data_IF_506582017178
#
_entry.id   IF_506582017178
#
_cell.length_a   1.000
_cell.length_b   1.000
_cell.length_c   1.000
_cell.angle_alpha   90.00
_cell.angle_beta   90.00
_cell.angle_gamma   90.00
#
_symmetry.space_group_name_H-M   'P 1'
#
loop_
_entity.id
_entity.type
_entity.pdbx_description
1 polymer ?
#
# COMPACT_ATOMS: atom_id res chain seq x y z
N UNK A 1 3.42 3.97 8.59
CA UNK A 1 3.08 3.53 7.47
C UNK A 1 2.20 2.49 7.99
N UNK A 2 1.43 2.41 9.12
CA UNK A 2 0.77 1.50 9.73
C UNK A 2 -0.31 1.01 8.80
N UNK A 3 -1.32 1.48 8.68
CA UNK A 3 -2.56 1.82 7.69
C UNK A 3 -2.68 0.55 6.73
N UNK A 4 -1.71 0.79 5.72
CA UNK A 4 -1.64 -0.26 4.69
C UNK A 4 -1.65 -1.74 5.17
N UNK A 5 -0.76 -1.85 6.38
CA UNK A 5 -0.94 -2.70 7.14
C UNK A 5 -1.37 -3.96 7.58
N UNK A 6 -2.29 -2.66 8.68
CA UNK A 6 -3.43 -3.56 9.78
C UNK A 6 -4.96 -3.71 8.65
N UNK A 7 -5.23 -2.83 7.25
CA UNK A 7 -6.08 -3.04 6.42
C UNK A 7 -6.19 -3.99 5.82
N UNK A 8 -4.91 -4.55 5.41
CA UNK A 8 -4.64 -5.68 4.96
C UNK A 8 -4.43 -7.05 5.52
N UNK A 9 -4.36 -6.88 7.18
CA UNK A 9 -4.36 -7.99 7.98
C UNK A 9 -5.93 -8.14 8.25
N UNK A 10 -6.32 -7.04 8.39
CA UNK A 10 -8.39 -7.37 8.46
C UNK A 10 -8.76 -7.79 7.53
N UNK A 11 -8.43 -7.46 6.23
CA UNK A 11 -8.91 -8.23 4.92
C UNK A 11 -8.67 -9.75 4.72
N UNK A 12 -7.03 -10.18 5.20
CA UNK A 12 -6.76 -11.27 5.35
C UNK A 12 -7.59 -12.23 6.35
N UNK A 13 -7.48 -11.81 7.41
CA UNK A 13 -8.31 -12.48 8.83
C UNK A 13 -9.57 -12.68 8.09
N UNK A 14 -10.46 -12.13 7.40
CA UNK A 14 -12.14 -12.27 6.65
C UNK A 14 -11.79 -13.21 5.57
N UNK A 15 -11.04 -13.71 5.17
CA UNK A 15 -10.69 -14.15 4.13
C UNK A 15 -10.54 -15.58 4.78
N UNK A 16 -9.83 -15.75 5.51
CA UNK A 16 -9.71 -16.89 6.58
C UNK A 16 -10.73 -17.76 6.96
N UNK A 17 -11.37 -16.77 7.53
CA UNK A 17 -12.84 -17.06 8.32
C UNK A 17 -13.83 -17.52 7.48
N UNK A 18 -13.83 -16.67 5.92
CA UNK A 18 -14.55 -17.49 5.03
C UNK A 18 -14.39 -18.79 4.26
N UNK A 19 -13.03 -18.76 4.88
CA UNK A 19 -12.41 -20.64 4.23
C UNK A 19 -11.50 -20.02 2.64
N UNK A 20 -11.64 -18.68 2.25
CA UNK A 20 -10.93 -18.18 1.13
C UNK A 20 -9.66 -18.12 1.31
N UNK A 21 -8.51 -18.26 0.40
CA UNK A 21 -7.40 -18.10 0.53
C UNK A 21 -6.43 -16.38 0.24
N UNK A 22 -5.89 -16.50 1.65
CA UNK A 22 -5.97 -14.91 1.85
C UNK A 22 -4.68 -14.21 1.14
N UNK A 23 -5.10 -12.90 0.45
CA UNK A 23 -4.85 -12.06 -0.75
C UNK A 23 -4.74 -10.61 -0.26
N UNK A 24 -3.99 -9.97 -1.27
CA UNK A 24 -3.47 -8.62 -1.12
C UNK A 24 -4.78 -7.81 -1.83
N UNK A 25 -5.81 -7.99 -2.49
CA UNK A 25 -6.28 -7.30 -3.04
C UNK A 25 -7.35 -6.98 -1.81
N UNK A 26 -7.74 -5.29 -1.38
CA UNK A 26 -8.67 -4.65 -0.54
C UNK A 26 -9.19 -4.16 -1.68
N UNK A 27 -10.68 -4.40 -1.65
CA UNK A 27 -11.76 -3.74 -2.11
C UNK A 27 -11.45 -2.59 -2.03
N UNK A 28 -11.82 -1.18 -2.91
CA UNK A 28 -11.94 0.28 -2.04
C UNK A 28 -13.29 0.50 -1.62
N UNK A 29 -14.35 0.28 -1.83
CA UNK A 29 -15.23 -0.31 -1.73
C UNK A 29 -16.32 -0.57 -0.21
N UNK A 30 -14.74 -1.38 -0.30
CA UNK A 30 -15.32 -1.69 1.42
C UNK A 30 -14.76 -0.90 2.71
N UNK A 31 -14.28 0.31 2.41
CA UNK A 31 -13.14 1.38 3.14
C UNK A 31 -14.40 2.43 3.30
N UNK A 32 -14.57 2.95 4.44
CA UNK A 32 -15.16 4.02 4.61
C UNK A 32 -14.44 5.53 3.63
N UNK A 33 -14.58 6.23 3.72
CA UNK A 33 -14.20 8.15 3.16
C UNK A 33 -12.82 8.25 3.79
N UNK A 34 -13.41 8.14 4.95
CA UNK A 34 -11.77 8.37 5.93
C UNK A 34 -10.43 7.25 5.30
N UNK A 35 -10.86 6.32 5.42
CA UNK A 35 -10.06 5.23 5.35
C UNK A 35 -9.75 5.11 3.46
N UNK A 36 -10.58 5.16 2.54
CA UNK A 36 -9.96 5.63 1.16
C UNK A 36 -8.91 7.41 1.32
N UNK A 37 -9.18 8.23 2.32
CA UNK A 37 -8.28 9.34 1.94
C UNK A 37 -7.00 8.91 2.53
N UNK A 38 -6.85 8.23 4.01
CA UNK A 38 -5.65 8.27 4.24
C UNK A 38 -5.26 7.03 3.93
N UNK A 39 -5.48 5.87 2.84
CA UNK A 39 -4.91 5.02 1.80
C UNK A 39 -4.17 5.73 0.43
N UNK A 40 -4.87 6.95 0.18
CA UNK A 40 -4.42 7.71 -0.86
C UNK A 40 -3.14 8.87 -0.12
N UNK A 41 -3.35 8.84 0.91
CA UNK A 41 -2.12 9.90 1.66
C UNK A 41 -0.86 8.44 1.72
N UNK A 42 -0.89 7.64 2.05
CA UNK A 42 0.09 6.49 2.42
C UNK A 42 0.45 6.36 0.88
N UNK A 43 -0.36 5.83 -0.03
CA UNK A 43 0.12 5.74 -1.48
C UNK A 43 0.80 6.52 -2.11
N UNK A 44 0.56 7.80 -1.83
CA UNK A 44 1.55 9.18 -2.16
C UNK A 44 3.18 9.33 -1.34
N UNK A 45 2.95 8.75 -0.36
CA UNK A 45 4.70 9.02 0.64
C UNK A 45 4.78 7.36 0.00
N UNK A 46 4.70 6.55 -0.39
CA UNK A 46 5.80 5.43 -1.26
C UNK A 46 5.90 5.76 -2.43
N UNK A 47 4.98 6.91 -3.01
CA UNK A 47 5.36 6.72 -4.55
C UNK A 47 6.56 7.62 -4.58
N UNK A 48 6.11 8.72 -3.34
CA UNK A 48 7.58 10.07 -2.98
C UNK A 48 8.93 9.17 -3.05
N UNK A 49 8.82 8.45 -2.09
CA UNK A 49 9.54 7.41 -1.50
C UNK A 49 10.40 6.68 -2.86
N UNK A 50 9.81 6.01 -3.56
CA UNK A 50 10.19 5.14 -4.51
C UNK A 50 10.34 6.23 -5.78
N UNK A 51 10.04 7.73 -6.13
CA UNK A 51 10.64 8.40 -7.12
C UNK A 51 11.81 9.03 -6.88
N UNK A 52 12.04 9.50 -4.88
CA UNK A 52 13.48 9.78 -5.06
C UNK A 52 14.58 8.32 -5.08
N UNK A 53 13.93 7.63 -4.35
CA UNK A 53 14.87 6.47 -5.50
C UNK A 53 15.52 5.90 -6.30
N UNK A 54 14.50 6.30 -7.44
CA UNK A 54 14.23 6.11 -8.43
C UNK A 54 15.31 7.37 -9.25
N UNK A 55 15.11 8.46 -9.11
CA UNK A 55 15.97 9.38 -9.05
C UNK A 55 17.65 9.37 -8.76
N UNK A 56 17.66 8.97 -7.82
CA UNK A 56 19.52 8.61 -6.80
C UNK A 56 19.73 7.39 -7.77
N UNK A 57 19.00 6.45 -7.96
CA UNK A 57 19.92 5.12 -9.46
C UNK A 57 19.69 5.79 -10.02
N UNK A 58 18.83 6.54 -10.75
CA UNK A 58 19.55 7.42 -12.27
C UNK A 58 20.77 7.85 -12.11
N UNK A 59 20.72 8.82 -11.20
CA UNK A 59 21.78 9.45 -11.12
C UNK A 59 23.55 9.15 -10.70
N UNK A 60 22.81 7.98 -10.32
CA UNK A 60 24.49 6.52 -10.15
C UNK A 60 25.05 6.10 -11.29
N UNK A 61 23.85 5.80 -12.27
CA UNK A 61 24.11 5.44 -13.78
C UNK A 61 24.34 6.07 -14.40
N UNK A 62 24.51 7.39 -14.39
CA UNK A 62 25.18 8.86 -15.11
C UNK A 62 26.69 8.88 -14.69
N UNK A 63 26.88 8.61 -13.41
CA UNK A 63 28.11 8.83 -13.19
C UNK A 63 29.37 7.90 -13.31
N UNK A 64 28.93 6.71 -14.17
CA UNK A 64 29.99 5.45 -14.39
C UNK A 64 30.17 5.65 -15.64
#
# INVERSE_FOLDING_TARGET
>A
FEFIGSTRLEHQAIQIEAGQAPDNFVPPEQLSALERRHLKDAFEVVSDVQNTMSRNYQTDRFRM
#
